data_IF_538335268558
#
_entry.id   IF_538335268558
#
_cell.length_a   1.000
_cell.length_b   1.000
_cell.length_c   1.000
_cell.angle_alpha   90.00
_cell.angle_beta   90.00
_cell.angle_gamma   90.00
#
_symmetry.space_group_name_H-M   'P 1'
#
loop_
_entity.id
_entity.type
_entity.pdbx_description
1 polymer ?
#
# COMPACT_ATOMS: atom_id res chain seq x y z
N UNK A 1 18.02 17.26 11.12
CA UNK A 1 18.50 18.12 10.35
C UNK A 1 19.88 17.92 9.29
N UNK A 2 21.07 17.20 10.86
CA UNK A 2 22.30 17.32 10.52
C UNK A 2 22.27 15.28 9.58
N UNK A 3 21.33 14.69 9.28
CA UNK A 3 21.30 13.77 8.95
C UNK A 3 20.92 13.51 7.70
N UNK A 4 19.98 14.71 7.16
CA UNK A 4 20.15 14.64 5.78
C UNK A 4 20.91 15.13 4.73
N UNK A 5 21.89 16.20 5.31
CA UNK A 5 23.22 16.59 4.89
C UNK A 5 24.40 15.21 4.29
N UNK A 6 24.33 14.75 5.42
CA UNK A 6 25.37 13.81 5.45
C UNK A 6 25.24 12.72 4.21
N UNK A 7 23.64 12.38 4.39
CA UNK A 7 22.77 11.29 3.39
C UNK A 7 22.88 11.63 1.89
N UNK A 8 23.09 13.37 1.85
CA UNK A 8 22.95 14.16 0.32
C UNK A 8 24.25 13.94 -0.30
N UNK A 9 25.19 14.29 0.66
CA UNK A 9 26.59 14.06 0.47
C UNK A 9 26.94 12.60 0.03
N UNK A 10 26.76 11.75 0.68
CA UNK A 10 26.67 9.87 0.36
C UNK A 10 26.37 10.09 -0.88
N UNK A 11 25.16 10.38 -1.39
CA UNK A 11 24.14 9.85 -2.76
C UNK A 11 24.93 10.97 -4.17
N UNK A 12 25.52 12.10 -3.73
CA UNK A 12 26.56 12.62 -4.28
C UNK A 12 27.78 12.41 -4.96
N UNK A 13 28.63 11.50 -3.91
CA UNK A 13 29.82 10.91 -4.09
C UNK A 13 29.56 9.66 -4.73
N UNK A 14 28.80 8.85 -4.24
CA UNK A 14 28.07 7.53 -5.15
C UNK A 14 27.65 7.76 -6.36
N UNK A 15 26.99 8.77 -7.07
CA UNK A 15 27.12 8.75 -8.34
C UNK A 15 27.92 9.58 -9.10
N UNK A 16 29.10 10.59 -8.33
CA UNK A 16 30.27 10.27 -8.93
C UNK A 16 31.25 9.40 -9.06
N UNK A 17 31.01 8.34 -8.07
CA UNK A 17 31.73 7.18 -8.38
C UNK A 17 31.23 6.03 -9.57
N UNK A 18 29.89 6.51 -9.42
CA UNK A 18 29.14 5.42 -10.64
C UNK A 18 29.41 6.07 -12.03
N UNK A 19 29.47 8.10 -12.09
CA UNK A 19 29.84 8.25 -13.14
C UNK A 19 31.13 7.69 -14.04
N UNK A 20 32.17 7.68 -13.45
CA UNK A 20 33.54 7.74 -12.67
C UNK A 20 33.95 6.56 -13.73
N UNK A 21 32.95 4.92 -12.75
CA UNK A 21 32.80 3.87 -13.46
C UNK A 21 32.33 3.78 -14.20
N UNK A 22 31.61 4.20 -15.06
CA UNK A 22 30.74 4.48 -16.06
C UNK A 22 31.63 4.61 -17.20
N UNK A 23 32.49 5.54 -17.27
CA UNK A 23 33.39 6.15 -18.15
C UNK A 23 34.71 5.04 -18.29
N UNK A 24 35.08 4.71 -16.94
CA UNK A 24 36.19 3.55 -17.10
C UNK A 24 35.78 2.09 -17.95
N UNK A 25 34.54 1.66 -17.86
CA UNK A 25 34.23 0.41 -18.19
C UNK A 25 33.20 0.40 -19.48
N UNK A 26 32.76 1.80 -20.41
CA UNK A 26 32.85 1.91 -21.47
C UNK A 26 34.07 1.43 -22.53
N UNK A 27 33.62 0.48 -23.34
CA UNK A 27 34.51 0.55 -24.57
C UNK A 27 35.22 1.13 -25.64
N UNK A 28 36.02 1.52 -25.41
CA UNK A 28 36.67 2.75 -26.05
C UNK A 28 37.18 2.44 -27.89
N UNK A 29 35.65 3.01 -28.25
CA UNK A 29 35.79 3.08 -29.52
C UNK A 29 33.50 3.85 -29.82
N UNK A 30 33.68 4.23 -29.01
CA UNK A 30 32.50 5.43 -29.31
C UNK A 30 33.05 6.71 -28.19
N UNK A 31 32.71 8.01 -29.21
CA UNK A 31 33.35 9.47 -28.28
C UNK A 31 32.54 9.12 -27.33
N UNK A 32 32.43 9.09 -26.32
CA UNK A 32 31.85 9.01 -24.80
C UNK A 32 31.32 10.27 -24.56
N UNK A 33 32.41 11.10 -24.25
CA UNK A 33 31.65 12.63 -24.26
C UNK A 33 30.43 13.02 -25.08
N UNK A 34 30.66 12.77 -26.41
CA UNK A 34 29.51 13.00 -27.67
C UNK A 34 28.15 12.26 -26.67
N UNK A 35 28.64 10.61 -26.88
CA UNK A 35 26.96 10.55 -26.54
C UNK A 35 26.89 10.76 -24.73
N UNK A 36 27.59 10.95 -23.61
CA UNK A 36 27.10 11.21 -22.48
C UNK A 36 26.72 12.84 -22.24
N UNK A 37 26.93 13.69 -23.48
CA UNK A 37 26.62 15.09 -23.52
C UNK A 37 25.50 15.05 -23.87
N UNK A 38 25.10 14.23 -25.33
CA UNK A 38 23.72 14.17 -25.85
C UNK A 38 22.93 13.14 -25.43
N UNK A 39 23.15 12.68 -24.07
CA UNK A 39 22.11 11.82 -23.11
C UNK A 39 21.61 13.10 -22.02
N UNK A 40 22.45 13.82 -21.98
CA UNK A 40 22.81 14.51 -20.74
C UNK A 40 21.60 16.19 -21.43
N UNK A 41 22.26 16.46 -22.40
CA UNK A 41 20.98 17.14 -23.71
C UNK A 41 19.48 16.87 -23.51
N UNK A 42 19.54 15.46 -23.97
CA UNK A 42 18.03 14.88 -24.00
C UNK A 42 17.40 14.52 -22.34
N UNK A 43 18.33 14.84 -22.14
CA UNK A 43 17.48 14.61 -20.48
C UNK A 43 17.06 16.17 -19.94
N UNK A 44 18.01 16.61 -19.73
CA UNK A 44 17.37 18.35 -19.59
C UNK A 44 16.23 18.97 -20.75
N UNK A 45 16.35 18.58 -22.03
CA UNK A 45 15.33 18.44 -22.79
C UNK A 45 14.17 18.40 -22.53
N UNK A 46 13.92 16.84 -21.90
CA UNK A 46 12.66 16.35 -21.63
C UNK A 46 12.39 17.03 -20.11
N UNK A 47 12.76 17.17 -19.00
CA UNK A 47 13.19 18.28 -18.09
C UNK A 47 12.10 19.26 -17.82
N UNK A 48 12.88 19.78 -18.87
CA UNK A 48 12.63 21.53 -19.74
C UNK A 48 11.35 21.63 -19.89
N UNK A 49 10.73 20.49 -20.81
CA UNK A 49 10.02 20.45 -21.60
C UNK A 49 8.68 19.82 -20.23
N UNK A 50 9.15 19.07 -19.58
CA UNK A 50 7.91 18.74 -18.50
C UNK A 50 7.66 19.30 -17.63
N UNK A 51 8.67 20.73 -17.14
CA UNK A 51 8.31 22.08 -16.60
C UNK A 51 7.49 22.73 -17.59
N UNK A 52 7.59 23.18 -18.52
CA UNK A 52 7.20 23.59 -19.15
C UNK A 52 5.68 23.30 -19.48
N UNK A 53 5.32 22.33 -19.49
CA UNK A 53 3.97 21.62 -19.89
C UNK A 53 3.23 21.64 -18.30
N UNK A 54 4.10 21.35 -17.13
CA UNK A 54 3.62 21.62 -15.87
C UNK A 54 3.08 22.51 -15.63
N UNK A 55 4.10 23.88 -15.64
CA UNK A 55 3.79 25.23 -15.79
C UNK A 55 2.44 25.62 -16.50
N UNK A 56 2.68 25.50 -17.80
CA UNK A 56 1.32 26.36 -18.81
C UNK A 56 0.14 25.59 -17.96
N UNK A 57 0.00 24.05 -17.78
CA UNK A 57 -1.01 23.28 -16.78
C UNK A 57 -1.51 24.08 -15.63
N UNK A 58 -0.84 24.65 -14.68
CA UNK A 58 -0.65 25.30 -13.80
C UNK A 58 -1.00 26.78 -14.25
N UNK A 59 -0.97 27.54 -14.76
CA UNK A 59 -1.13 28.63 -15.49
C UNK A 59 -2.51 28.59 -16.01
N UNK A 60 -2.94 27.36 -17.06
CA UNK A 60 -4.20 27.57 -17.46
C UNK A 60 -5.56 27.33 -16.17
N UNK A 61 -4.54 26.49 -15.21
CA UNK A 61 -5.84 26.16 -13.87
C UNK A 61 -5.84 27.25 -13.03
N UNK A 62 -4.90 28.23 -12.69
CA UNK A 62 -5.04 29.56 -12.37
C UNK A 62 -6.15 30.32 -13.19
N UNK A 63 -5.98 30.29 -14.15
CA UNK A 63 -6.43 31.49 -15.39
C UNK A 63 -8.16 31.05 -15.14
N UNK A 64 -8.65 29.72 -15.07
CA UNK A 64 -9.60 28.96 -15.17
C UNK A 64 -10.67 29.16 -13.80
N UNK A 65 -9.97 29.50 -12.65
CA UNK A 65 -10.54 29.43 -11.41
C UNK A 65 -9.92 30.89 -10.88
N UNK A 66 -11.34 31.93 -10.58
CA UNK A 66 -11.46 32.83 -10.15
C UNK A 66 -10.77 33.12 -8.74
N UNK A 67 -10.87 32.03 -7.95
CA UNK A 67 -10.44 32.80 -6.71
C UNK A 67 -9.06 32.42 -6.59
N UNK A 68 -8.02 31.44 -7.14
CA UNK A 68 -6.77 31.44 -7.88
C UNK A 68 -6.06 32.47 -8.74
N UNK A 69 -6.91 33.00 -9.66
CA UNK A 69 -6.46 33.97 -10.36
C UNK A 69 -6.37 35.19 -9.08
N UNK A 70 -7.11 35.29 -8.29
CA UNK A 70 -7.34 36.55 -7.37
C UNK A 70 -5.71 36.42 -5.81
N UNK A 71 -5.60 35.02 -5.84
CA UNK A 71 -4.80 35.05 -4.92
C UNK A 71 -3.17 34.89 -5.29
N UNK A 72 -2.89 34.90 -6.51
CA UNK A 72 -2.04 35.06 -7.85
C UNK A 72 -1.51 36.88 -7.57
N UNK A 73 -2.32 37.56 -7.71
CA UNK A 73 -2.88 38.85 -8.31
C UNK A 73 -2.57 39.61 -6.70
N UNK A 74 -2.78 38.98 -5.56
CA UNK A 74 -3.15 40.23 -4.19
C UNK A 74 -1.97 39.28 -3.67
N UNK A 75 -0.95 38.10 -4.07
CA UNK A 75 0.44 38.16 -3.48
C UNK A 75 0.43 37.33 -1.93
N UNK A 76 -0.95 36.79 -1.72
CA UNK A 76 -1.13 36.71 -0.52
C UNK A 76 -0.81 35.36 0.08
N UNK A 77 -0.01 35.43 0.95
CA UNK A 77 1.53 34.52 1.51
C UNK A 77 0.88 33.60 2.11
N UNK A 78 -0.67 33.23 2.38
CA UNK A 78 -1.10 31.68 3.15
C UNK A 78 -0.94 30.43 2.21
N UNK A 79 -1.20 30.87 0.96
CA UNK A 79 -1.74 29.74 0.16
C UNK A 79 -0.16 28.88 -0.75
N UNK A 80 0.84 29.64 -0.65
CA UNK A 80 2.39 28.82 -0.95
C UNK A 80 2.73 27.95 -0.06
N UNK A 81 2.54 27.87 0.92
CA UNK A 81 2.62 26.81 1.84
C UNK A 81 2.42 25.38 1.50
N UNK A 82 2.94 24.64 0.42
CA UNK A 82 3.04 23.20 0.30
C UNK A 82 4.24 22.82 -0.32
N UNK A 83 4.91 23.10 1.22
CA UNK A 83 6.07 21.92 1.35
C UNK A 83 5.15 21.56 2.91
N UNK A 84 5.48 19.90 3.56
CA UNK A 84 4.70 19.18 4.34
C UNK A 84 4.79 20.40 5.41
N UNK A 85 3.48 21.03 6.27
CA UNK A 85 3.10 21.77 7.62
C UNK A 85 4.72 21.36 8.28
N UNK A 86 5.37 22.41 8.15
CA UNK A 86 6.62 22.25 9.77
C UNK A 86 5.97 21.79 10.53
N UNK A 87 6.42 20.71 11.20
CA UNK A 87 5.51 20.07 12.66
C UNK A 87 5.76 20.71 13.71
N UNK A 88 5.04 21.92 13.47
CA UNK A 88 4.66 22.11 15.02
C UNK A 88 5.29 20.96 16.11
N UNK A 89 6.22 21.88 16.69
CA UNK A 89 6.58 20.79 18.08
C UNK A 89 4.92 20.79 18.53
N UNK A 90 4.70 19.39 18.70
CA UNK A 90 3.54 19.06 19.45
C UNK A 90 3.62 19.48 20.79
N UNK A 91 2.94 20.50 21.16
CA UNK A 91 3.30 20.77 22.91
C UNK A 91 3.44 19.61 23.39
N UNK A 92 4.19 19.06 24.16
CA UNK A 92 3.99 17.80 25.03
C UNK A 92 3.42 17.48 25.55
N UNK A 93 1.91 17.16 25.43
CA UNK A 93 1.98 16.19 26.36
C UNK A 93 1.82 14.62 25.28
N UNK A 94 1.96 13.47 26.41
CA UNK A 94 2.83 12.23 25.77
C UNK A 94 1.51 11.88 25.08
N UNK A 95 1.69 11.69 24.16
CA UNK A 95 0.41 11.00 23.05
C UNK A 95 1.11 9.46 22.94
N UNK A 96 0.50 9.00 23.52
CA UNK A 96 0.31 7.71 23.88
C UNK A 96 0.41 6.25 22.30
N UNK A 97 1.21 6.69 21.85
CA UNK A 97 1.74 5.90 20.20
C UNK A 97 0.97 4.77 20.40
N UNK A 98 0.06 4.17 21.50
CA UNK A 98 -0.24 2.77 21.99
C UNK A 98 -1.62 3.07 22.50
N UNK A 99 -2.70 2.85 22.13
CA UNK A 99 -3.79 2.82 22.97
C UNK A 99 -4.68 1.54 22.99
N UNK A 100 -4.23 1.06 24.75
CA UNK A 100 -4.86 -0.10 24.88
C UNK A 100 -5.91 -0.06 25.45
N UNK A 101 -7.25 -0.56 24.64
CA UNK A 101 -8.37 -0.86 24.74
C UNK A 101 -8.63 -1.97 24.77
N UNK A 102 -7.43 -2.93 24.98
CA UNK A 102 -8.27 -4.29 25.66
C UNK A 102 -8.15 -4.66 27.18
N UNK A 103 -8.27 -5.90 27.30
CA UNK A 103 -7.58 -6.30 28.57
C UNK A 103 -6.42 -7.24 28.87
N UNK A 104 -5.80 -7.11 27.44
CA UNK A 104 -4.66 -7.56 27.30
C UNK A 104 -3.33 -7.14 28.11
N UNK A 105 -2.16 -7.41 28.31
CA UNK A 105 -1.38 -7.24 28.94
C UNK A 105 -0.40 -7.18 28.24
N UNK A 106 0.46 -6.06 27.56
CA UNK A 106 1.46 -5.96 26.91
C UNK A 106 2.82 -6.18 28.01
N UNK A 107 3.55 -7.39 27.34
CA UNK A 107 4.53 -7.03 28.15
C UNK A 107 5.70 -5.75 27.85
N UNK A 108 6.77 -5.67 28.54
CA UNK A 108 7.51 -4.19 27.90
C UNK A 108 8.41 -4.36 26.68
N UNK A 109 8.23 -5.53 25.69
CA UNK A 109 9.35 -5.72 24.65
C UNK A 109 7.53 -5.88 23.07
N UNK A 110 6.72 -6.08 23.47
CA UNK A 110 5.87 -6.53 23.20
C UNK A 110 5.14 -4.50 22.76
N UNK A 111 5.37 -3.81 23.95
CA UNK A 111 4.99 -2.48 23.64
C UNK A 111 6.04 -1.63 22.88
N UNK A 112 7.47 -2.19 23.12
CA UNK A 112 8.77 -1.61 22.08
C UNK A 112 8.21 -1.93 20.88
N UNK A 113 7.91 -2.91 20.48
CA UNK A 113 7.57 -3.01 19.01
C UNK A 113 6.75 -2.50 18.42
N UNK A 114 5.11 -2.62 19.32
CA UNK A 114 4.31 -1.39 18.93
C UNK A 114 4.57 -0.03 18.65
N UNK A 115 5.42 0.73 19.36
CA UNK A 115 5.60 2.01 19.71
C UNK A 115 6.51 2.16 18.53
N UNK A 116 6.80 1.40 17.41
CA UNK A 116 8.01 1.45 15.85
C UNK A 116 7.04 1.66 15.11
N UNK A 117 5.54 1.70 15.41
CA UNK A 117 4.12 1.69 14.36
C UNK A 117 3.82 0.39 13.61
N UNK A 118 3.12 0.10 12.77
CA UNK A 118 2.53 -0.85 11.42
C UNK A 118 3.19 -0.40 10.55
N UNK A 119 4.09 0.39 10.61
CA UNK A 119 4.94 0.98 9.15
C UNK A 119 6.45 0.29 9.20
N UNK A 120 6.53 0.16 10.34
CA UNK A 120 8.11 -0.25 10.74
C UNK A 120 8.43 -1.43 9.96
N UNK A 121 9.68 -1.46 9.21
CA UNK A 121 10.28 -2.47 8.18
C UNK A 121 11.23 -3.32 9.37
N UNK A 122 11.15 -4.66 9.73
CA UNK A 122 12.37 -5.02 9.94
C UNK A 122 13.38 -5.33 9.43
N UNK A 123 14.58 -5.25 9.73
CA UNK A 123 15.65 -5.88 8.90
C UNK A 123 15.71 -7.00 8.73
N UNK A 124 15.33 -7.20 6.90
CA UNK A 124 15.24 -8.65 6.83
C UNK A 124 17.20 -9.31 6.36
N UNK A 125 17.08 -10.61 6.03
CA UNK A 125 18.00 -10.88 5.41
C UNK A 125 18.01 -10.68 4.05
N UNK A 126 19.22 -11.14 3.12
CA UNK A 126 19.38 -10.86 2.04
C UNK A 126 18.41 -12.18 1.11
N UNK A 127 17.50 -12.08 0.62
CA UNK A 127 16.47 -12.68 -0.42
C UNK A 127 17.26 -12.95 -1.25
N UNK A 128 18.29 -13.99 -1.77
CA UNK A 128 18.70 -13.87 -3.15
C UNK A 128 17.88 -14.56 -4.31
N UNK A 129 17.25 -15.21 -3.90
CA UNK A 129 15.76 -16.31 -5.01
C UNK A 129 15.00 -14.97 -5.23
N UNK A 130 14.40 -14.29 -4.04
CA UNK A 130 13.55 -13.31 -4.85
C UNK A 130 14.41 -12.10 -5.56
N UNK A 131 15.53 -11.60 -5.40
CA UNK A 131 15.94 -11.24 -5.98
C UNK A 131 16.01 -10.99 -7.57
N UNK A 132 16.63 -12.02 -7.82
CA UNK A 132 16.94 -13.33 -8.97
C UNK A 132 15.72 -13.26 -9.90
N UNK A 133 14.24 -13.67 -8.94
CA UNK A 133 13.14 -13.54 -9.47
C UNK A 133 12.87 -11.48 -9.93
N UNK A 134 12.84 -11.07 -9.22
CA UNK A 134 12.56 -9.67 -9.38
C UNK A 134 13.35 -9.13 -10.39
N UNK A 135 14.45 -9.46 -10.50
CA UNK A 135 15.08 -9.50 -11.66
C UNK A 135 15.10 -9.93 -13.12
N UNK A 136 14.52 -11.46 -13.14
CA UNK A 136 14.04 -11.58 -14.52
C UNK A 136 12.59 -10.94 -14.51
N UNK A 137 11.64 -10.82 -13.91
CA UNK A 137 10.56 -9.81 -14.29
C UNK A 137 11.01 -8.15 -14.44
N UNK A 138 12.29 -7.67 -14.03
CA UNK A 138 12.46 -6.41 -14.85
C UNK A 138 13.06 -6.56 -15.63
N UNK A 139 13.89 -7.66 -16.43
CA UNK A 139 14.44 -8.06 -17.97
C UNK A 139 13.21 -7.92 -18.79
N UNK A 140 12.24 -9.03 -18.31
CA UNK A 140 10.85 -9.44 -19.06
C UNK A 140 10.07 -7.71 -19.21
N UNK A 141 10.67 -6.93 -18.28
CA UNK A 141 9.61 -5.33 -18.17
C UNK A 141 9.82 -5.07 -19.24
N UNK A 142 11.71 -4.81 -19.52
CA UNK A 142 12.30 -3.75 -20.45
C UNK A 142 12.09 -4.52 -22.30
N UNK A 143 12.19 -5.73 -22.04
CA UNK A 143 12.20 -6.43 -23.37
C UNK A 143 10.89 -5.93 -24.76
N UNK A 144 9.64 -6.62 -23.46
CA UNK A 144 8.51 -5.89 -24.61
C UNK A 144 8.33 -4.63 -25.01
N UNK A 145 8.84 -3.47 -23.78
CA UNK A 145 8.52 -2.37 -24.19
C UNK A 145 9.95 -1.48 -24.94
N UNK A 146 10.81 -2.36 -25.24
CA UNK A 146 11.36 -2.32 -26.54
C UNK A 146 11.05 -2.63 -27.64
N UNK A 147 10.46 -4.14 -28.02
CA UNK A 147 9.51 -4.71 -29.09
C UNK A 147 8.50 -3.81 -29.72
N UNK A 148 7.95 -2.89 -28.76
CA UNK A 148 6.62 -2.68 -28.97
C UNK A 148 6.88 -1.01 -29.06
N UNK A 149 8.38 -0.54 -28.90
CA UNK A 149 8.44 0.81 -28.76
C UNK A 149 8.38 1.50 -29.93
N UNK A 150 8.64 1.29 -30.91
CA UNK A 150 8.30 1.44 -32.34
C UNK A 150 6.77 1.91 -33.05
N UNK A 151 5.80 1.31 -31.84
CA UNK A 151 4.43 1.07 -32.42
C UNK A 151 3.78 2.18 -31.74
N UNK A 152 3.83 3.65 -32.19
CA UNK A 152 3.12 4.99 -32.00
C UNK A 152 1.59 5.12 -32.20
N UNK A 153 1.16 3.74 -32.41
CA UNK A 153 -0.30 3.82 -32.26
C UNK A 153 -0.66 4.29 -30.87
N UNK A 154 -1.12 5.23 -30.58
CA UNK A 154 -2.13 6.55 -29.53
C UNK A 154 -3.54 5.63 -29.11
N UNK A 155 -3.78 4.61 -29.28
CA UNK A 155 -4.95 4.29 -29.09
C UNK A 155 -4.44 3.42 -27.22
N UNK A 156 -3.52 3.78 -27.10
CA UNK A 156 -2.95 3.10 -25.62
C UNK A 156 -4.11 3.20 -24.37
N UNK A 157 -5.07 4.29 -24.23
CA UNK A 157 -5.89 4.05 -23.08
C UNK A 157 -6.92 3.27 -23.26
N UNK A 158 -7.27 2.84 -24.33
CA UNK A 158 -8.56 1.79 -24.60
C UNK A 158 -8.05 0.33 -24.32
N UNK A 159 -6.82 0.11 -24.73
CA UNK A 159 -6.59 -1.48 -24.68
C UNK A 159 -5.45 -1.38 -23.48
N UNK A 160 -4.89 -0.43 -22.72
CA UNK A 160 -4.65 -0.86 -21.05
C UNK A 160 -6.03 -1.17 -20.50
N UNK A 161 -7.00 -1.03 -20.50
CA UNK A 161 -8.30 -0.95 -19.86
C UNK A 161 -8.29 -2.68 -20.33
N UNK A 162 -8.44 -3.31 -21.40
CA UNK A 162 -9.12 -4.49 -21.82
C UNK A 162 -7.96 -5.51 -21.70
N UNK A 163 -6.76 -4.68 -21.36
CA UNK A 163 -5.11 -5.82 -21.05
C UNK A 163 -5.09 -6.28 -19.79
N UNK A 164 -5.78 -5.31 -19.13
CA UNK A 164 -5.91 -5.43 -17.56
C UNK A 164 -6.50 -6.61 -17.02
N UNK A 165 -7.45 -6.84 -18.04
CA UNK A 165 -8.66 -8.26 -17.87
C UNK A 165 -8.23 -9.46 -18.00
N UNK A 166 -7.19 -9.53 -19.14
CA UNK A 166 -6.55 -10.84 -19.30
C UNK A 166 -5.38 -11.53 -18.42
N UNK A 167 -4.98 -12.95 -18.38
CA UNK A 167 -3.94 -13.27 -17.68
C UNK A 167 -2.62 -12.60 -18.75
N UNK A 168 -1.64 -11.91 -17.76
CA UNK A 168 -0.78 -11.50 -18.58
C UNK A 168 0.20 -12.45 -19.10
N UNK A 169 0.57 -11.60 -20.25
CA UNK A 169 1.38 -12.64 -21.14
C UNK A 169 2.72 -12.95 -20.73
N UNK A 170 3.09 -13.99 -20.87
CA UNK A 170 4.78 -14.88 -20.65
C UNK A 170 5.44 -14.41 -21.36
N UNK A 171 4.78 -14.67 -22.33
CA UNK A 171 5.90 -14.45 -23.79
C UNK A 171 6.84 -13.28 -23.71
N UNK A 172 8.05 -13.11 -24.11
CA UNK A 172 8.94 -12.23 -24.25
C UNK A 172 9.46 -12.11 -25.71
N UNK A 173 10.01 -10.99 -26.35
CA UNK A 173 10.88 -11.38 -27.65
C UNK A 173 12.25 -11.78 -27.51
N UNK A 174 12.86 -13.01 -28.79
CA UNK A 174 13.83 -13.46 -28.56
C UNK A 174 14.75 -13.06 -28.48
N UNK A 175 15.92 -12.57 -27.84
CA UNK A 175 17.63 -12.39 -27.62
C UNK A 175 18.00 -11.73 -28.95
N UNK A 176 19.22 -10.61 -29.07
CA UNK A 176 19.68 -10.42 -30.22
C UNK A 176 18.78 -9.85 -30.89
N UNK A 177 17.67 -9.54 -30.99
CA UNK A 177 17.00 -8.08 -31.40
C UNK A 177 17.93 -6.26 -31.65
N UNK A 178 18.08 -6.76 -29.58
CA UNK A 178 18.93 -5.12 -29.37
C UNK A 178 19.67 -5.45 -28.75
N UNK A 179 21.12 -5.02 -29.37
CA UNK A 179 22.44 -5.66 -28.32
C UNK A 179 22.60 -4.58 -27.00
N UNK A 180 21.80 -3.57 -27.00
CA UNK A 180 22.05 -2.79 -25.87
C UNK A 180 21.62 -3.07 -24.78
N UNK A 181 20.08 -3.37 -25.21
CA UNK A 181 18.78 -4.05 -24.08
C UNK A 181 19.80 -5.32 -23.60
N UNK A 182 19.97 -5.98 -24.35
CA UNK A 182 20.27 -7.42 -24.25
C UNK A 182 21.82 -7.36 -23.48
N UNK A 183 23.21 -6.55 -23.95
CA UNK A 183 24.01 -6.16 -22.41
C UNK A 183 23.81 -5.35 -21.41
N UNK A 184 23.02 -4.40 -21.97
CA UNK A 184 22.07 -3.93 -20.20
C UNK A 184 21.39 -5.06 -19.11
N UNK A 185 21.21 -5.77 -19.54
CA UNK A 185 19.98 -6.94 -19.29
C UNK A 185 21.18 -7.96 -18.23
N UNK A 186 22.46 -7.96 -19.60
CA UNK A 186 23.83 -9.19 -18.79
C UNK A 186 24.24 -8.45 -18.11
N UNK A 187 24.23 -7.06 -18.07
CA UNK A 187 25.28 -6.39 -17.10
C UNK A 187 24.81 -6.21 -15.57
N UNK A 188 23.25 -5.93 -15.47
CA UNK A 188 22.55 -5.64 -14.44
C UNK A 188 22.02 -7.07 -13.94
N UNK A 189 22.52 -8.35 -14.70
CA UNK A 189 22.69 -9.51 -13.56
C UNK A 189 24.03 -10.23 -13.24
N UNK A 190 25.02 -9.20 -14.06
CA UNK A 190 26.40 -9.46 -13.52
C UNK A 190 26.36 -8.70 -12.24
N UNK A 191 26.09 -7.53 -12.23
CA UNK A 191 25.88 -6.96 -10.77
C UNK A 191 24.79 -7.12 -9.73
N UNK A 192 24.05 -7.58 -9.83
CA UNK A 192 23.26 -8.45 -8.32
C UNK A 192 24.01 -9.87 -8.62
N UNK A 193 24.60 -10.84 -9.11
CA UNK A 193 25.39 -11.44 -8.98
C UNK A 193 26.58 -11.24 -7.92
N UNK A 194 26.95 -10.57 -8.35
CA UNK A 194 28.33 -9.89 -7.56
C UNK A 194 27.78 -9.17 -6.26
N UNK A 195 26.91 -8.24 -6.33
CA UNK A 195 26.19 -8.07 -4.76
C UNK A 195 25.91 -9.15 -4.07
N UNK A 196 25.19 -10.01 -4.63
CA UNK A 196 24.83 -11.51 -3.68
C UNK A 196 25.98 -12.31 -3.50
N UNK A 197 26.93 -12.73 -4.15
CA UNK A 197 28.10 -13.17 -3.63
C UNK A 197 28.85 -12.43 -2.68
N UNK A 198 29.24 -10.86 -2.98
CA UNK A 198 29.37 -10.27 -2.02
C UNK A 198 28.88 -10.14 -0.79
N UNK A 199 27.80 -10.41 -0.60
CA UNK A 199 26.99 -9.89 0.34
C UNK A 199 26.14 -11.06 1.20
N UNK A 200 26.25 -12.36 0.71
CA UNK A 200 26.25 -13.64 1.28
C UNK A 200 25.99 -13.84 2.19
N UNK A 201 27.74 -13.59 3.09
CA UNK A 201 28.07 -13.41 4.42
C UNK A 201 27.62 -12.57 5.08
N UNK A 202 27.43 -10.56 4.77
CA UNK A 202 27.46 -10.08 5.27
C UNK A 202 26.57 -9.88 6.79
N UNK A 203 27.08 -9.66 8.18
CA UNK A 203 26.29 -9.58 8.95
C UNK A 203 25.05 -8.23 8.98
N UNK A 204 23.96 -8.47 8.74
CA UNK A 204 22.80 -7.47 8.94
C UNK A 204 22.70 -6.78 10.47
N UNK A 205 22.87 -5.40 9.98
CA UNK A 205 22.42 -5.22 11.54
C UNK A 205 21.35 -5.11 11.90
N UNK A 206 21.05 -5.93 13.02
CA UNK A 206 19.63 -6.12 13.33
C UNK A 206 19.06 -4.93 13.81
N UNK A 207 18.14 -4.19 13.39
CA UNK A 207 17.25 -3.02 14.43
C UNK A 207 16.31 -3.76 15.47
N UNK A 208 16.07 -5.11 15.69
CA UNK A 208 15.63 -5.46 16.39
C UNK A 208 16.54 -6.80 17.70
N UNK A 209 15.94 -6.30 18.70
CA UNK A 209 16.36 -7.79 19.43
C UNK A 209 15.81 -8.90 19.19
N UNK A 210 16.26 -10.14 19.55
CA UNK A 210 15.50 -11.60 19.21
C UNK A 210 14.26 -11.94 19.90
N UNK A 211 13.87 -11.00 21.17
CA UNK A 211 12.70 -10.83 21.58
C UNK A 211 11.59 -10.32 20.86
N UNK A 212 11.85 -8.84 20.54
CA UNK A 212 11.11 -8.02 19.39
C UNK A 212 10.82 -8.96 18.16
N UNK A 213 11.79 -9.41 18.10
CA UNK A 213 11.81 -10.46 16.62
C UNK A 213 10.36 -11.82 16.76
N UNK A 214 10.74 -12.34 17.80
CA UNK A 214 9.56 -13.23 18.54
C UNK A 214 7.99 -12.28 18.65
N UNK A 215 8.22 -11.08 19.39
CA UNK A 215 6.89 -10.50 19.57
C UNK A 215 6.35 -9.90 18.50
N UNK A 216 7.26 -9.75 17.30
CA UNK A 216 6.21 -9.54 15.85
C UNK A 216 5.88 -10.31 15.25
N UNK A 217 5.90 -11.47 15.45
CA UNK A 217 5.46 -13.06 14.74
C UNK A 217 4.65 -13.40 15.85
N UNK A 218 4.46 -13.43 17.11
CA UNK A 218 3.34 -14.04 18.11
C UNK A 218 2.00 -12.45 18.56
N UNK A 219 2.40 -11.23 18.46
CA UNK A 219 1.16 -10.26 18.32
C UNK A 219 0.23 -10.50 17.48
N UNK A 220 0.87 -10.82 15.99
CA UNK A 220 -0.14 -10.89 14.62
C UNK A 220 -1.07 -12.41 15.22
N UNK A 221 -0.63 -13.24 15.88
CA UNK A 221 -1.35 -14.67 15.56
C UNK A 221 -2.13 -14.56 17.07
N UNK A 222 -1.89 -13.90 17.85
CA UNK A 222 -2.76 -13.94 19.03
C UNK A 222 -4.50 -13.77 18.61
N UNK A 223 -5.03 -15.11 19.00
CA UNK A 223 -6.68 -14.75 18.67
C UNK A 223 -7.44 -13.67 19.34
N UNK A 224 -7.01 -13.57 20.71
CA UNK A 224 -7.92 -12.77 21.88
C UNK A 224 -7.29 -11.38 21.21
N UNK A 225 -6.30 -11.08 20.71
CA UNK A 225 -6.52 -9.40 20.49
C UNK A 225 -6.71 -9.03 18.88
N UNK A 226 -7.02 -7.66 18.26
CA UNK A 226 -6.63 -7.06 17.56
C UNK A 226 -5.80 -5.64 17.00
N UNK A 227 -5.33 -5.62 16.26
CA UNK A 227 -4.24 -4.48 16.56
C UNK A 227 -4.47 -3.76 14.98
N UNK A 228 -4.72 -2.75 14.90
CA UNK A 228 -5.36 -1.83 13.48
C UNK A 228 -4.69 -0.40 13.90
N UNK A 229 -4.52 0.34 13.07
CA UNK A 229 -4.28 1.86 13.69
C UNK A 229 -5.38 2.41 13.37
N UNK A 230 -5.67 3.69 14.18
CA UNK A 230 -6.68 4.38 14.58
C UNK A 230 -6.96 5.05 13.44
N UNK A 231 -8.49 5.57 12.94
CA UNK A 231 -8.51 6.11 12.40
C UNK A 231 -8.26 7.66 12.52
N UNK A 232 -8.53 8.43 13.54
CA UNK A 232 -7.33 9.80 13.46
C UNK A 232 -6.58 9.05 14.77
N UNK A 233 -5.93 10.48 14.58
CA UNK A 233 -5.10 10.51 15.78
C UNK A 233 -3.28 9.50 15.91
N UNK A 234 -3.14 8.62 14.98
CA UNK A 234 -1.86 8.21 14.51
C UNK A 234 -1.37 7.01 15.34
N UNK A 235 -2.30 7.12 15.97
CA UNK A 235 -2.07 6.14 17.47
C UNK A 235 -1.96 4.44 16.74
N UNK A 236 -1.19 3.42 17.17
CA UNK A 236 -1.63 2.03 16.75
C UNK A 236 -2.79 1.81 18.35
N UNK A 237 -3.54 1.00 18.07
CA UNK A 237 -4.94 0.30 18.92
C UNK A 237 -5.03 -1.21 19.31
N UNK A 238 -4.95 -1.57 20.20
CA UNK A 238 -4.96 -3.10 20.87
C UNK A 238 -6.76 -3.08 21.17
N UNK A 239 -7.11 -4.17 20.31
CA UNK A 239 -8.77 -4.41 20.98
C UNK A 239 -8.70 -5.76 21.30
N UNK A 240 -10.32 -5.84 22.06
CA UNK A 240 -10.23 -7.20 22.25
C UNK A 240 -11.08 -8.23 21.00
N UNK A 241 -10.67 -9.01 20.94
CA UNK A 241 -11.02 -8.88 19.16
C UNK A 241 -12.66 -9.93 19.26
N UNK A 242 -13.13 -10.10 20.79
CA UNK A 242 -14.54 -10.30 20.74
C UNK A 242 -15.45 -9.24 20.74
N UNK A 243 -15.31 -8.18 21.18
CA UNK A 243 -15.37 -6.82 20.93
C UNK A 243 -15.78 -6.27 19.59
N UNK A 244 -14.53 -6.36 19.07
CA UNK A 244 -14.34 -5.88 17.64
C UNK A 244 -15.26 -6.39 16.66
N UNK A 245 -15.67 -7.75 16.96
CA UNK A 245 -16.70 -8.34 16.34
C UNK A 245 -17.99 -7.74 16.34
N UNK A 246 -17.88 -8.31 17.86
CA UNK A 246 -19.47 -7.63 18.29
C UNK A 246 -19.79 -6.70 17.88
N UNK A 247 -19.36 -5.17 17.94
CA UNK A 247 -18.99 -3.85 16.99
C UNK A 247 -19.72 -4.12 15.88
N UNK A 248 -19.44 -5.08 15.03
CA UNK A 248 -18.98 -4.87 13.40
C UNK A 248 -20.46 -5.40 13.50
N UNK A 249 -20.96 -6.73 14.23
CA UNK A 249 -22.01 -7.13 13.83
C UNK A 249 -23.44 -6.87 14.24
N UNK A 250 -22.89 -5.82 15.13
CA UNK A 250 -24.18 -4.27 15.99
C UNK A 250 -24.37 -3.44 14.51
N UNK A 251 -23.42 -3.18 14.10
CA UNK A 251 -23.58 -2.56 12.76
C UNK A 251 -24.14 -3.08 11.52
N UNK A 252 -23.91 -4.07 11.23
CA UNK A 252 -24.44 -4.58 10.36
C UNK A 252 -25.98 -5.43 10.71
N UNK A 253 -26.34 -5.82 11.72
CA UNK A 253 -27.67 -5.99 12.10
C UNK A 253 -28.34 -4.85 11.77
N UNK A 254 -28.13 -3.91 11.89
CA UNK A 254 -29.00 -2.63 11.78
C UNK A 254 -30.07 -2.42 10.45
N UNK A 255 -30.62 -3.03 10.29
CA UNK A 255 -31.61 -3.30 9.52
C UNK A 255 -32.52 -1.99 8.90
N UNK A 256 -32.29 -0.72 9.48
CA UNK A 256 -32.39 0.37 8.54
C UNK A 256 -31.54 0.46 7.35
N UNK A 257 -30.11 0.47 7.64
CA UNK A 257 -29.03 0.37 6.83
C UNK A 257 -28.76 -1.27 5.84
N UNK A 258 -28.52 -2.02 6.28
CA UNK A 258 -28.21 -3.24 6.07
C UNK A 258 -29.42 -4.05 5.96
N UNK A 259 -29.37 -5.29 4.78
CA UNK A 259 -30.17 -6.64 4.18
C UNK A 259 -28.62 -7.71 4.77
N UNK A 260 -29.92 -8.40 5.09
CA UNK A 260 -29.31 -9.95 5.06
C UNK A 260 -29.38 -10.69 3.68
N UNK A 261 -28.27 -11.44 3.26
CA UNK A 261 -28.59 -11.97 2.28
C UNK A 261 -28.00 -13.05 1.95
N UNK A 262 -28.76 -14.35 1.87
CA UNK A 262 -28.97 -15.75 1.98
C UNK A 262 -27.97 -16.37 0.70
N UNK A 263 -27.89 -15.76 -0.82
CA UNK A 263 -27.06 -15.98 -1.79
C UNK A 263 -26.36 -15.30 -2.39
N UNK A 264 -24.90 -15.51 -2.37
CA UNK A 264 -23.75 -14.71 -3.02
C UNK A 264 -24.53 -14.18 -4.63
N UNK A 265 -24.84 -12.49 -4.56
CA UNK A 265 -25.75 -11.86 -5.77
C UNK A 265 -24.71 -11.95 -6.76
N UNK A 266 -23.43 -12.49 -6.41
CA UNK A 266 -22.31 -11.61 -7.59
C UNK A 266 -22.01 -12.97 -8.73
N UNK A 267 -22.88 -14.21 -8.23
CA UNK A 267 -23.01 -15.37 -8.63
C UNK A 267 -24.37 -15.52 -9.94
N UNK A 268 -24.83 -15.01 -9.12
CA UNK A 268 -26.25 -15.53 -9.75
C UNK A 268 -26.82 -13.50 -10.69
N UNK A 269 -26.46 -12.90 -10.63
CA UNK A 269 -26.51 -11.68 -11.46
C UNK A 269 -25.46 -11.93 -12.53
N UNK A 270 -24.48 -12.22 -12.13
CA UNK A 270 -23.00 -12.95 -13.12
C UNK A 270 -23.81 -13.67 -14.54
N UNK A 271 -24.51 -14.39 -13.95
CA UNK A 271 -25.32 -15.57 -15.17
C UNK A 271 -26.78 -14.84 -15.97
N UNK A 272 -26.81 -13.89 -14.99
CA UNK A 272 -28.29 -13.39 -15.53
C UNK A 272 -27.95 -12.27 -16.89
N UNK A 273 -26.84 -11.71 -16.13
CA UNK A 273 -26.29 -10.80 -16.87
C UNK A 273 -25.30 -11.44 -18.36
N UNK A 274 -25.13 -12.27 -18.23
CA UNK A 274 -24.52 -12.84 -19.38
C UNK A 274 -25.47 -13.52 -20.00
N UNK A 275 -26.70 -14.36 -19.72
CA UNK A 275 -28.05 -14.83 -20.25
C UNK A 275 -28.59 -13.70 -21.35
N UNK A 276 -28.47 -12.65 -21.01
CA UNK A 276 -29.25 -11.16 -21.25
C UNK A 276 -28.70 -10.51 -22.33
N UNK A 277 -27.45 -10.79 -22.82
CA UNK A 277 -26.72 -10.11 -23.74
C UNK A 277 -26.34 -10.77 -25.01
N UNK A 278 -26.38 -9.60 -26.44
CA UNK A 278 -26.12 -10.48 -27.42
C UNK A 278 -24.77 -11.10 -27.75
N UNK A 279 -24.44 -12.11 -28.51
CA UNK A 279 -23.08 -12.62 -28.68
C UNK A 279 -22.17 -12.06 -29.00
N UNK A 280 -22.54 -11.06 -29.65
CA UNK A 280 -21.27 -9.41 -29.84
C UNK A 280 -20.33 -9.37 -28.65
N UNK A 281 -21.26 -9.42 -27.79
CA UNK A 281 -20.78 -8.81 -26.57
C UNK A 281 -20.11 -9.62 -25.53
N UNK A 282 -20.83 -10.24 -25.83
CA UNK A 282 -20.50 -12.00 -24.22
C UNK A 282 -19.21 -12.09 -23.99
N UNK A 283 -18.14 -12.02 -25.39
CA UNK A 283 -17.07 -12.40 -25.08
C UNK A 283 -16.36 -11.31 -24.18
N UNK A 284 -16.94 -9.83 -24.17
CA UNK A 284 -15.95 -8.97 -23.95
C UNK A 284 -16.15 -8.39 -22.15
N UNK A 285 -17.73 -9.31 -22.27
CA UNK A 285 -18.00 -8.69 -20.44
C UNK A 285 -18.08 -10.04 -19.95
N UNK A 286 -17.59 -11.45 -20.48
CA UNK A 286 -17.31 -12.53 -20.05
C UNK A 286 -15.51 -11.99 -19.24
N UNK A 287 -14.51 -11.29 -19.92
CA UNK A 287 -13.67 -10.95 -19.58
C UNK A 287 -13.31 -9.99 -18.07
N UNK A 288 -14.51 -8.86 -18.01
CA UNK A 288 -15.06 -8.16 -17.20
C UNK A 288 -15.37 -8.61 -15.82
N UNK A 289 -16.42 -9.55 -16.08
CA UNK A 289 -16.27 -10.33 -14.69
C UNK A 289 -15.49 -11.60 -13.89
N UNK A 290 -15.18 -11.11 -12.41
CA UNK A 290 -14.23 -12.12 -12.21
C UNK A 290 -14.34 -13.33 -12.16
N UNK A 291 -13.10 -13.92 -12.60
CA UNK A 291 -13.28 -15.73 -12.83
C UNK A 291 -13.93 -16.17 -11.28
N UNK A 292 -13.45 -15.86 -10.16
CA UNK A 292 -13.57 -16.02 -8.70
C UNK A 292 -14.42 -14.89 -7.97
N UNK A 293 -15.62 -14.54 -8.04
CA UNK A 293 -15.99 -13.29 -7.27
C UNK A 293 -15.62 -13.75 -5.78
N UNK A 294 -15.24 -12.37 -4.62
CA UNK A 294 -14.91 -12.46 -3.62
C UNK A 294 -15.55 -11.73 -2.84
N UNK A 295 -16.72 -12.07 -1.82
CA UNK A 295 -16.99 -11.08 -1.04
C UNK A 295 -16.19 -10.38 -0.29
N UNK A 296 -17.07 -8.69 -0.52
CA UNK A 296 -15.74 -7.91 0.45
C UNK A 296 -15.68 -8.01 2.03
N UNK A 297 -14.42 -7.78 2.37
CA UNK A 297 -14.69 -8.03 4.15
C UNK A 297 -14.66 -7.44 4.82
N UNK A 298 -15.40 -6.40 5.56
CA UNK A 298 -15.62 -5.71 6.53
C UNK A 298 -14.79 -5.45 7.29
N UNK A 299 -14.28 -4.42 7.78
CA UNK A 299 -13.11 -3.84 8.38
C UNK A 299 -13.30 -2.21 9.15
N UNK A 300 -13.84 -2.75 10.54
CA UNK A 300 -13.36 -1.21 11.26
C UNK A 300 -12.48 -0.35 11.62
N UNK A 301 -11.87 0.43 11.82
CA UNK A 301 -10.96 1.64 12.43
C UNK A 301 -11.78 2.06 13.55
N UNK A 302 -10.72 2.35 14.83
CA UNK A 302 -11.32 2.63 16.23
C UNK A 302 -11.44 4.46 15.97
N UNK A 303 -12.09 5.30 16.01
CA UNK A 303 -12.70 6.49 16.46
C UNK A 303 -11.68 6.93 17.78
N UNK A 304 -10.48 6.79 18.26
CA UNK A 304 -10.26 7.21 19.75
C UNK A 304 -10.17 8.60 20.09
N UNK A 305 -10.33 9.69 19.15
CA UNK A 305 -10.92 10.77 19.54
C UNK A 305 -11.88 11.19 19.86
N UNK A 306 -12.77 10.23 19.43
CA UNK A 306 -14.43 10.66 20.05
C UNK A 306 -14.61 9.63 21.54
N UNK A 307 -13.40 8.85 22.11
CA UNK A 307 -14.21 8.04 23.29
C UNK A 307 -14.04 8.85 24.19
N UNK A 308 -13.08 10.52 24.35
CA UNK A 308 -13.84 10.89 25.47
C UNK A 308 -14.30 11.86 25.59
N UNK A 309 -15.40 12.08 24.48
CA UNK A 309 -16.81 12.44 24.24
C UNK A 309 -17.67 11.37 24.71
N UNK A 310 -17.34 10.28 24.63
CA UNK A 310 -18.37 9.20 24.87
C UNK A 310 -18.39 9.18 26.57
N UNK A 311 -17.32 9.11 26.90
CA UNK A 311 -17.23 8.99 28.17
C UNK A 311 -17.73 10.12 29.27
N UNK A 312 -17.53 11.59 28.78
CA UNK A 312 -17.70 12.24 29.09
C UNK A 312 -19.69 12.40 29.26
N UNK A 313 -20.22 12.28 28.33
CA UNK A 313 -21.22 11.64 28.32
C UNK A 313 -22.41 10.50 28.61
N UNK A 314 -20.95 9.82 29.46
CA UNK A 314 -22.05 8.24 30.00
C UNK A 314 -22.11 9.20 31.62
N UNK A 315 -22.96 9.02 32.15
CA UNK A 315 -23.21 8.99 33.24
C UNK A 315 -22.37 8.59 34.46
N UNK A 316 -21.71 9.67 35.12
CA UNK A 316 -20.67 9.81 35.64
C UNK A 316 -21.16 8.56 37.09
N UNK A 317 -21.52 7.17 37.05
CA UNK A 317 -21.57 6.55 37.88
C UNK A 317 -20.17 6.78 39.04
N UNK A 318 -20.62 7.28 40.40
CA UNK A 318 -19.60 7.42 41.23
C UNK A 318 -19.34 6.07 42.19
N UNK A 319 -17.73 5.53 41.45
CA UNK A 319 -17.59 4.44 42.27
C UNK A 319 -17.75 3.20 42.24
N UNK A 320 -16.81 1.70 42.36
CA UNK A 320 -16.17 0.84 41.94
C UNK A 320 -17.53 0.06 42.65
N UNK A 321 -18.46 -0.63 41.80
CA UNK A 321 -18.42 -2.11 42.14
C UNK A 321 -18.75 -2.88 40.95
N UNK A 322 -17.87 -4.28 41.20
CA UNK A 322 -17.52 -5.09 40.17
C UNK A 322 -18.36 -4.94 38.76
N UNK A 323 -17.83 -5.61 37.68
CA UNK A 323 -18.93 -5.28 36.61
C UNK A 323 -20.41 -6.91 37.20
N UNK A 324 -21.04 -6.40 37.05
CA UNK A 324 -22.50 -6.68 37.01
C UNK A 324 -22.29 -7.80 35.76
N UNK A 325 -22.32 -9.34 36.70
CA UNK A 325 -22.62 -10.22 35.30
C UNK A 325 -24.15 -9.33 34.42
N UNK A 326 -24.34 -9.63 33.23
CA UNK A 326 -25.23 -9.41 32.44
C UNK A 326 -26.06 -10.36 32.44
N UNK A 327 -27.52 -9.90 32.49
CA UNK A 327 -28.55 -11.35 32.84
C UNK A 327 -28.72 -12.15 31.68
N UNK A 328 -27.84 -13.20 32.24
CA UNK A 328 -28.35 -14.36 31.30
C UNK A 328 -29.98 -14.75 31.26
N UNK A 329 -31.40 -13.99 30.07
CA UNK A 329 -31.91 -14.22 29.61
C UNK A 329 -32.02 -15.77 30.35
N UNK A 330 -32.52 -16.67 31.15
CA UNK A 330 -33.02 -17.77 31.08
C UNK A 330 -34.35 -18.10 30.05
N UNK A 331 -34.06 -18.57 29.35
CA UNK A 331 -35.50 -19.08 28.44
C UNK A 331 -35.87 -20.01 29.23
N UNK A 332 -36.98 -20.06 29.77
CA UNK A 332 -38.30 -21.13 30.61
C UNK A 332 -38.04 -22.32 29.41
N UNK A 333 -37.99 -23.38 29.58
CA UNK A 333 -38.18 -24.58 29.05
C UNK A 333 -40.06 -24.82 29.39
N UNK A 334 -41.23 -23.80 27.86
CA UNK A 334 -41.85 -24.68 28.00
C UNK A 334 -42.00 -25.62 26.76
N UNK A 335 -42.35 -26.82 26.90
CA UNK A 335 -42.63 -27.77 26.01
C UNK A 335 -44.34 -27.47 25.66
N UNK A 336 -44.20 -27.84 23.54
CA UNK A 336 -44.77 -28.53 23.22
C UNK A 336 -44.43 -30.17 22.68
N UNK A 337 -44.97 -30.93 23.04
CA UNK A 337 -44.96 -32.20 22.75
C UNK A 337 -45.97 -32.35 21.37
N UNK A 338 -45.59 -33.23 20.72
CA UNK A 338 -45.96 -33.85 19.40
C UNK A 338 -46.66 -33.03 18.20
N UNK A 339 -46.48 -33.71 16.98
CA UNK A 339 -46.55 -34.63 16.03
C UNK A 339 -45.87 -34.69 15.05
N UNK A 340 -44.95 -35.43 14.22
CA UNK A 340 -45.07 -36.37 13.14
C UNK A 340 -44.91 -35.76 11.90
N UNK A 341 -43.83 -36.59 10.73
CA UNK A 341 -43.69 -36.75 10.04
C UNK A 341 -43.91 -35.99 8.39
N UNK A 342 -42.49 -35.73 7.76
CA UNK A 342 -42.65 -36.47 6.75
C UNK A 342 -41.02 -36.22 6.24
N UNK A 343 -40.71 -37.13 5.55
CA UNK A 343 -39.60 -37.29 4.42
C UNK A 343 -39.86 -36.38 3.17
N UNK A 344 -38.72 -35.73 3.10
CA UNK A 344 -37.83 -36.04 1.47
C UNK A 344 -36.88 -34.89 1.17
#
# INVERSE_FOLDING_TARGET
>A
MKTSCAQQSALKSDLSSSGQYLKDNLPVFVDTDAVFKALDDSYKRKLDSSFKGKSKKLINLINGDPIMKLTVDKDLPFLTSNFPKSVRPKQSTSEEKIANLSNYQLSSTEKSVLEKDLSFCPSRCLDAVGTCFDLKEFERRVHPKEYYGDDDNSETYITDYVSSLQPKSTWTPPEGRNVYIDKFTKTARAHVNSFLNDHRHHDIHRNLTPSQYKDIGSLPRNTEIIIRPADKGGCVTLLNTQDYIAEAENQLNDSRFYRQITDIPSLSISCNLLDTLSDNILPTVQKLLPSKPKVGTLYTLPKIHKLSKLIENSPKILHPTLPRRWPLQRRNLQTCQNSQDNSW
#
